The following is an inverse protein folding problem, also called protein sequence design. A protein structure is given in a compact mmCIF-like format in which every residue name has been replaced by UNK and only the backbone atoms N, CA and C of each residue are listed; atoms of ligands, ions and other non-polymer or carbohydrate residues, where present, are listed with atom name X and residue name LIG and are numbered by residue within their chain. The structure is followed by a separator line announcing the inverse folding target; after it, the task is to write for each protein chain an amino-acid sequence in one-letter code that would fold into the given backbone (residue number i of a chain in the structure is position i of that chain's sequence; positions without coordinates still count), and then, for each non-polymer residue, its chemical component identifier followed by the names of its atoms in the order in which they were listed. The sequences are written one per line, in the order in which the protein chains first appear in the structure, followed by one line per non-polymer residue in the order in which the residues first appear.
data_IF_978432327561
#
_entry.id   IF_978432327561
#
_cell.length_a   1.000
_cell.length_b   1.000
_cell.length_c   1.000
_cell.angle_alpha   90.00
_cell.angle_beta   90.00
_cell.angle_gamma   90.00
#
_symmetry.space_group_name_H-M   'P 1'
#
loop_
_entity.id
_entity.type
_entity.pdbx_description
1 polymer ?
#
# COMPACT_ATOMS: atom_id res chain seq x y z
N UNK A 1 21.43 -9.32 5.00
CA UNK A 1 20.16 -10.28 5.69
C UNK A 1 19.25 -10.86 5.41
N UNK A 2 18.66 -10.89 4.57
CA UNK A 2 17.28 -11.69 4.02
C UNK A 2 17.40 -12.69 3.34
N UNK A 3 18.94 -12.79 2.61
CA UNK A 3 19.43 -14.00 2.06
C UNK A 3 19.89 -15.24 3.21
N UNK A 4 20.41 -14.21 4.13
CA UNK A 4 21.23 -15.40 5.07
C UNK A 4 20.10 -15.60 6.01
N UNK A 5 19.03 -14.90 6.38
CA UNK A 5 17.68 -15.67 7.16
C UNK A 5 17.39 -16.33 6.45
N UNK A 6 16.97 -16.30 5.08
CA UNK A 6 16.02 -17.45 4.31
C UNK A 6 16.66 -18.79 4.55
N UNK A 7 18.36 -18.82 4.62
CA UNK A 7 18.71 -19.90 4.93
C UNK A 7 18.71 -20.93 5.88
N UNK A 8 18.93 -19.55 6.97
CA UNK A 8 19.71 -20.67 8.49
C UNK A 8 18.93 -19.86 9.45
N UNK A 9 17.64 -19.55 8.98
CA UNK A 9 16.54 -18.99 9.98
C UNK A 9 16.37 -19.95 11.63
N UNK A 10 16.72 -21.16 11.02
CA UNK A 10 16.47 -22.30 12.61
C UNK A 10 17.58 -22.22 12.98
N UNK A 11 18.76 -21.64 12.91
CA UNK A 11 20.13 -21.91 13.83
C UNK A 11 19.92 -20.20 14.44
N UNK A 12 19.90 -19.15 13.52
CA UNK A 12 19.99 -17.79 14.12
C UNK A 12 18.90 -17.22 14.65
N UNK A 13 17.68 -18.28 14.79
CA UNK A 13 16.42 -18.30 15.79
C UNK A 13 15.86 -16.98 15.46
N UNK A 14 15.12 -16.50 16.30
CA UNK A 14 14.01 -14.71 16.89
C UNK A 14 15.37 -13.49 16.19
N UNK A 15 14.39 -13.12 15.59
CA UNK A 15 14.54 -11.59 15.17
C UNK A 15 15.20 -10.62 16.49
N UNK A 16 15.71 -10.15 17.08
CA UNK A 16 15.57 -8.94 18.08
C UNK A 16 14.98 -7.73 18.22
N UNK A 17 15.08 -7.17 16.60
CA UNK A 17 14.88 -5.99 16.30
C UNK A 17 13.85 -5.74 15.77
N UNK A 18 12.56 -6.60 15.92
CA UNK A 18 11.13 -6.97 15.14
C UNK A 18 10.28 -5.36 15.00
N UNK A 19 10.48 -4.79 16.44
CA UNK A 19 9.71 -3.85 16.59
C UNK A 19 10.25 -2.51 15.61
N UNK A 20 12.04 -2.65 16.01
CA UNK A 20 12.15 -1.59 14.80
C UNK A 20 11.73 -1.60 13.50
N UNK A 21 12.39 -3.00 12.87
CA UNK A 21 11.81 -3.23 11.57
C UNK A 21 10.61 -2.58 11.38
N UNK A 22 9.51 -2.76 11.72
CA UNK A 22 8.26 -2.64 11.47
C UNK A 22 8.22 -1.21 11.70
N UNK A 23 8.45 -0.82 13.16
CA UNK A 23 8.33 1.07 12.69
C UNK A 23 8.77 1.41 11.79
N UNK A 24 10.19 1.33 10.90
CA UNK A 24 10.53 1.60 9.76
C UNK A 24 9.87 1.64 8.43
N UNK A 25 9.00 0.36 8.72
CA UNK A 25 8.27 0.06 7.56
C UNK A 25 7.13 1.00 7.26
N UNK A 26 6.16 1.31 8.48
CA UNK A 26 5.58 2.46 9.10
C UNK A 26 5.79 3.89 8.25
N UNK A 27 7.26 4.27 8.41
CA UNK A 27 7.67 5.46 8.30
C UNK A 27 8.44 5.74 6.89
N UNK A 28 8.47 4.74 6.59
CA UNK A 28 9.37 4.67 5.18
C UNK A 28 8.83 5.82 4.71
N UNK A 29 9.84 6.44 3.53
CA UNK A 29 9.32 7.19 2.24
C UNK A 29 9.31 7.44 0.95
N UNK A 30 10.21 6.06 0.53
CA UNK A 30 10.58 5.37 -0.71
C UNK A 30 9.63 3.78 -1.01
N UNK A 31 9.47 3.79 -1.94
CA UNK A 31 8.94 2.66 -2.78
C UNK A 31 10.22 1.72 -2.85
N UNK A 32 11.25 2.01 -3.01
CA UNK A 32 12.33 0.99 -2.52
C UNK A 32 12.95 0.31 -1.30
N UNK A 33 12.81 1.12 -0.66
CA UNK A 33 12.95 0.71 0.61
C UNK A 33 11.75 0.19 1.34
N UNK A 34 10.61 0.32 1.06
CA UNK A 34 9.55 -0.83 1.37
C UNK A 34 9.67 -1.73 1.13
N UNK A 35 9.83 -2.34 -0.55
CA UNK A 35 10.26 -3.16 -1.00
C UNK A 35 10.77 -4.36 -0.63
N UNK A 36 12.25 -3.48 0.02
CA UNK A 36 13.25 -4.04 0.71
C UNK A 36 12.30 -5.02 2.09
N UNK A 37 11.93 -4.17 2.53
CA UNK A 37 11.70 -4.02 3.92
C UNK A 37 10.61 -5.35 4.02
N UNK A 38 9.41 -5.98 3.38
CA UNK A 38 8.63 -6.20 2.74
C UNK A 38 9.50 -7.38 2.12
N UNK A 39 10.43 -8.05 1.63
CA UNK A 39 11.25 -9.03 1.37
C UNK A 39 11.97 -9.26 2.51
N UNK A 40 12.19 -8.43 3.66
CA UNK A 40 12.88 -8.87 4.61
C UNK A 40 12.03 -9.85 5.93
N UNK A 41 10.71 -8.96 5.96
CA UNK A 41 9.64 -9.39 6.62
C UNK A 41 9.08 -10.79 6.16
N UNK A 42 8.84 -11.33 4.56
CA UNK A 42 8.93 -12.49 3.63
C UNK A 42 9.92 -13.34 4.86
N UNK A 43 11.03 -13.27 5.12
CA UNK A 43 11.90 -14.38 5.57
C UNK A 43 11.81 -14.09 6.44
N UNK A 44 11.48 -12.84 7.70
CA UNK A 44 11.64 -13.06 9.12
C UNK A 44 10.35 -13.82 9.52
N UNK A 45 8.99 -13.94 8.83
CA UNK A 45 7.96 -14.95 8.85
C UNK A 45 8.01 -16.36 8.78
N UNK A 46 9.35 -16.81 8.84
CA UNK A 46 9.62 -18.59 8.47
C UNK A 46 10.18 -18.71 10.03
N UNK A 47 10.19 -18.22 11.05
CA UNK A 47 10.30 -18.40 11.85
C UNK A 47 8.75 -17.75 13.22
N UNK A 48 8.34 -19.00 13.58
CA UNK A 48 6.74 -19.02 14.55
C UNK A 48 7.05 -17.70 15.76
N UNK A 49 8.39 -17.94 16.10
CA UNK A 49 8.16 -16.41 17.41
C UNK A 49 8.27 -15.53 16.79
N UNK A 50 8.89 -15.16 15.86
CA UNK A 50 8.62 -14.13 14.66
C UNK A 50 7.18 -13.72 13.75
N UNK A 51 6.34 -14.06 13.84
CA UNK A 51 5.13 -14.46 13.09
C UNK A 51 4.19 -14.25 14.08
N UNK A 52 4.79 -14.33 15.54
CA UNK A 52 3.78 -14.01 17.22
C UNK A 52 4.38 -12.34 17.13
N UNK A 53 5.15 -11.97 17.24
CA UNK A 53 5.80 -11.00 17.05
C UNK A 53 4.81 -9.70 16.49
N UNK A 54 4.76 -10.51 15.22
CA UNK A 54 4.24 -9.79 13.83
C UNK A 54 2.42 -9.11 14.13
N UNK A 55 1.85 -10.11 14.76
CA UNK A 55 0.35 -10.14 15.41
C UNK A 55 0.79 -9.40 16.46
N UNK A 56 1.31 -9.22 17.45
CA UNK A 56 1.27 -8.60 19.11
C UNK A 56 1.43 -6.93 18.25
N UNK A 57 2.51 -7.01 17.02
CA UNK A 57 2.79 -5.24 16.36
C UNK A 57 2.01 -5.00 15.73
N UNK A 58 0.52 -5.50 15.40
CA UNK A 58 -0.20 -5.28 14.84
C UNK A 58 0.38 -5.12 13.07
N UNK A 59 1.38 -5.76 12.72
CA UNK A 59 1.72 -4.99 11.12
C UNK A 59 1.30 -5.87 10.22
N UNK A 60 0.40 -7.16 10.39
CA UNK A 60 -0.64 -7.49 9.35
C UNK A 60 -1.77 -6.48 8.83
N UNK A 61 -2.10 -5.59 9.66
CA UNK A 61 -3.19 -4.50 9.10
C UNK A 61 -2.43 -3.52 8.07
N UNK A 62 -1.10 -3.26 8.74
CA UNK A 62 -0.58 -2.16 7.50
C UNK A 62 -0.19 -2.72 6.06
N UNK A 63 0.24 -4.55 6.68
CA UNK A 63 0.24 -4.89 5.52
C UNK A 63 -0.70 -5.14 4.36
N UNK A 64 -1.74 -5.61 4.90
CA UNK A 64 -3.42 -5.97 4.34
C UNK A 64 -3.68 -4.49 3.99
N UNK A 65 -3.41 -3.09 4.40
CA UNK A 65 -3.95 -2.13 3.57
C UNK A 65 -3.11 -1.89 2.52
N UNK A 66 -1.84 -1.76 2.54
CA UNK A 66 -1.27 -1.67 1.46
C UNK A 66 -0.81 -2.94 0.21
N UNK A 67 -1.42 -4.43 0.34
CA UNK A 67 -2.17 -5.11 -0.69
C UNK A 67 -3.51 -4.50 -1.55
N UNK A 68 -3.90 -3.61 -1.08
CA UNK A 68 -5.36 -2.89 -1.86
C UNK A 68 -4.31 -2.20 -3.07
N UNK A 69 -3.02 -2.16 -2.69
CA UNK A 69 -2.41 -0.82 -4.07
C UNK A 69 -2.64 -1.80 -5.03
N UNK A 70 -2.69 -2.83 -4.91
CA UNK A 70 -2.85 -3.98 -6.29
C UNK A 70 -4.40 -3.97 -7.56
N UNK A 71 -5.00 -3.25 -6.32
CA UNK A 71 -6.39 -2.62 -7.33
C UNK A 71 -6.05 -1.30 -7.92
N UNK A 72 -5.05 -0.57 -7.89
CA UNK A 72 -4.55 0.53 -8.70
C UNK A 72 -3.81 0.55 -9.98
N UNK A 73 -3.13 -0.98 -10.22
CA UNK A 73 -2.78 -1.52 -11.06
C UNK A 73 -3.67 -1.48 -12.25
N UNK A 74 -3.50 -0.04 -13.16
CA UNK A 74 -3.71 -0.30 -14.40
C UNK A 74 -2.91 -0.93 -15.67
N UNK A 75 -3.38 -2.12 -15.04
CA UNK A 75 -3.19 -3.94 -16.22
C UNK A 75 -4.15 -4.40 -16.32
N UNK A 76 -5.38 -4.38 -16.00
CA UNK A 76 -6.32 -4.60 -17.12
C UNK A 76 -6.02 -3.68 -17.99
N UNK A 77 -6.06 -4.43 -19.21
CA UNK A 77 -6.12 -4.30 -20.53
C UNK A 77 -7.26 -4.12 -20.57
N UNK A 78 -7.63 -2.35 -21.40
CA UNK A 78 -9.15 -2.54 -21.32
C UNK A 78 -9.68 -3.19 -22.36
N UNK A 79 -10.41 -4.33 -21.55
CA UNK A 79 -11.45 -5.42 -22.42
C UNK A 79 -12.07 -4.63 -23.71
N UNK A 80 -11.76 -4.78 -25.06
CA UNK A 80 -12.79 -4.25 -25.58
C UNK A 80 -13.97 -4.43 -25.69
N UNK A 81 -14.59 -3.92 -24.77
CA UNK A 81 -16.18 -4.28 -24.88
C UNK A 81 -16.53 -4.43 -26.22
N UNK A 82 -17.37 -4.82 -27.17
CA UNK A 82 -17.69 -4.85 -28.48
C UNK A 82 -18.38 -3.66 -28.70
N UNK A 83 -19.00 -2.85 -28.24
CA UNK A 83 -19.95 -1.87 -27.94
C UNK A 83 -19.15 -0.45 -27.80
N UNK A 84 -17.80 -0.83 -27.30
CA UNK A 84 -16.95 1.01 -27.67
C UNK A 84 -16.39 1.03 -29.29
N UNK A 85 -16.26 0.14 -29.57
CA UNK A 85 -15.81 -0.01 -31.03
C UNK A 85 -16.25 0.66 -32.54
N UNK A 86 -18.01 1.03 -31.94
CA UNK A 86 -18.41 1.78 -32.74
C UNK A 86 -18.51 3.06 -32.03
N UNK A 87 -18.43 3.91 -30.92
CA UNK A 87 -18.35 5.53 -30.65
C UNK A 87 -17.18 6.02 -30.99
N UNK A 88 -16.06 5.30 -31.52
CA UNK A 88 -14.70 6.04 -31.84
C UNK A 88 -14.72 7.53 -30.47
N UNK A 89 -14.69 6.63 -29.29
CA UNK A 89 -14.33 7.62 -27.82
C UNK A 89 -12.94 7.04 -27.74
N UNK A 90 -11.90 7.62 -28.15
CA UNK A 90 -10.90 7.84 -27.39
C UNK A 90 -10.53 8.41 -26.15
N UNK A 91 -11.69 8.09 -25.14
CA UNK A 91 -11.47 8.96 -23.77
C UNK A 91 -10.97 8.10 -22.88
N UNK A 92 -9.46 8.90 -22.57
CA UNK A 92 -8.72 8.11 -21.82
C UNK A 92 -9.74 8.27 -20.32
N UNK A 93 -9.80 6.79 -19.49
CA UNK A 93 -11.14 6.83 -18.53
C UNK A 93 -10.78 8.29 -17.56
N UNK A 94 -11.54 8.51 -17.41
CA UNK A 94 -11.76 9.44 -16.79
C UNK A 94 -12.26 9.12 -15.49
N UNK A 95 -11.42 8.62 -14.54
CA UNK A 95 -11.53 8.17 -13.10
C UNK A 95 -12.52 9.38 -12.47
N UNK A 96 -13.45 8.77 -12.30
CA UNK A 96 -14.69 9.73 -11.89
C UNK A 96 -14.27 10.14 -10.84
N UNK A 97 -14.66 11.76 -10.56
CA UNK A 97 -14.45 12.39 -9.47
C UNK A 97 -15.08 12.14 -7.90
N UNK A 98 -14.12 11.15 -7.48
CA UNK A 98 -14.68 10.81 -5.87
C UNK A 98 -13.76 11.18 -5.00
N UNK A 99 -12.92 12.12 -5.06
CA UNK A 99 -12.45 13.08 -4.28
C UNK A 99 -13.08 14.16 -3.80
N UNK A 100 -12.80 14.40 -2.52
CA UNK A 100 -12.68 15.69 -1.69
C UNK A 100 -12.14 16.07 -0.71
N UNK A 101 -11.31 17.39 -0.74
CA UNK A 101 -10.84 18.10 0.26
C UNK A 101 -11.14 18.70 0.90
N UNK A 102 -10.88 19.19 2.24
CA UNK A 102 -11.27 20.11 3.06
C UNK A 102 -9.82 21.06 3.78
N UNK A 103 -9.66 22.31 2.93
CA UNK A 103 -9.03 23.36 2.54
C UNK A 103 -9.59 24.35 3.91
N UNK A 104 -8.98 24.60 4.64
CA UNK A 104 -9.73 25.45 5.28
C UNK A 104 -11.08 25.49 6.19
N UNK A 105 -11.83 24.83 6.10
CA UNK A 105 -12.75 24.69 6.55
C UNK A 105 -14.30 23.97 5.38
N UNK A 106 -13.53 24.36 4.54
CA UNK A 106 -14.64 24.29 2.87
C UNK A 106 -14.41 23.38 2.59
N UNK A 107 -15.57 22.22 2.16
CA UNK A 107 -15.48 21.37 1.26
C UNK A 107 -14.77 21.85 0.12
N UNK A 108 -14.02 21.48 -0.69
CA UNK A 108 -13.65 21.37 -1.88
C UNK A 108 -14.84 20.84 -2.98
N UNK A 109 -14.70 21.19 -4.29
CA UNK A 109 -15.48 20.29 -5.29
C UNK A 109 -14.50 19.30 -5.57
N UNK A 110 -15.78 17.94 -6.24
CA UNK A 110 -15.00 16.67 -6.10
C UNK A 110 -13.84 16.48 -7.29
N UNK A 111 -13.04 15.76 -7.07
CA UNK A 111 -11.95 16.07 -7.81
C UNK A 111 -11.37 14.42 -8.09
N UNK A 112 -10.75 14.51 -9.45
CA UNK A 112 -10.56 13.10 -9.91
C UNK A 112 -9.05 12.90 -8.93
N UNK A 113 -8.69 11.73 -9.43
CA UNK A 113 -7.17 10.90 -8.70
C UNK A 113 -6.12 11.66 -9.45
N UNK A 114 -6.15 11.86 -10.76
CA UNK A 114 -5.24 13.06 -11.77
C UNK A 114 -4.84 14.20 -10.94
N UNK A 115 -5.74 14.86 -10.92
CA UNK A 115 -6.12 16.13 -10.15
C UNK A 115 -5.67 16.38 -9.31
N UNK A 116 -5.65 15.42 -7.96
CA UNK A 116 -5.22 15.55 -6.98
C UNK A 116 -3.66 15.39 -6.94
N UNK A 117 -3.29 14.39 -7.65
CA UNK A 117 -1.81 14.37 -7.82
C UNK A 117 -1.37 15.83 -8.29
N UNK A 118 -1.89 16.39 -9.43
CA UNK A 118 -1.38 17.77 -10.05
C UNK A 118 -1.37 19.00 -8.50
N UNK A 119 -2.61 18.61 -7.72
CA UNK A 119 -2.41 20.19 -6.47
C UNK A 119 -1.37 19.61 -5.88
N UNK A 120 -1.07 17.94 -5.41
CA UNK A 120 0.05 17.79 -4.44
C UNK A 120 1.44 18.69 -5.49
N UNK A 121 1.22 17.99 -6.45
CA UNK A 121 2.46 18.96 -7.47
C UNK A 121 3.03 19.85 -6.84
N UNK A 122 1.86 20.98 -7.54
CA UNK A 122 1.33 22.72 -7.04
C UNK A 122 1.73 23.00 -5.56
N UNK A 123 2.04 21.92 -5.04
CA UNK A 123 2.27 22.07 -3.15
C UNK A 123 0.86 22.70 -2.87
N UNK A 124 -0.19 22.61 -3.63
CA UNK A 124 -1.86 23.51 -3.02
C UNK A 124 -2.29 22.51 -1.62
N UNK A 125 -1.95 21.25 -1.74
CA UNK A 125 -2.50 20.23 -0.82
C UNK A 125 -1.02 19.70 0.10
N UNK A 126 -0.91 19.13 1.18
CA UNK A 126 0.16 18.96 1.95
C UNK A 126 -0.47 17.44 2.83
N UNK A 127 0.35 16.47 3.37
CA UNK A 127 0.63 15.33 3.56
C UNK A 127 -0.55 15.01 5.19
N UNK A 128 -1.14 16.06 5.70
CA UNK A 128 -1.67 16.62 6.62
C UNK A 128 -2.85 17.14 6.40
N UNK A 129 -3.46 17.27 4.84
CA UNK A 129 -4.61 17.78 4.04
C UNK A 129 -5.99 17.05 4.68
N UNK A 130 -6.86 16.89 4.78
CA UNK A 130 -8.02 16.04 4.95
C UNK A 130 -8.79 15.78 4.08
N UNK A 131 -8.52 14.74 3.84
CA UNK A 131 -9.41 14.18 2.70
C UNK A 131 -10.19 13.08 2.44
N UNK A 132 -11.22 13.10 1.69
CA UNK A 132 -12.46 12.45 1.66
C UNK A 132 -13.18 11.88 0.70
N UNK A 133 -13.34 10.50 0.45
CA UNK A 133 -14.51 9.89 -0.99
C UNK A 133 -15.44 9.19 -0.04
N UNK A 134 -16.12 9.17 -1.22
CA UNK A 134 -17.71 8.03 -1.15
C UNK A 134 -17.53 6.88 -0.42
N UNK A 135 -17.97 5.89 0.48
CA UNK A 135 -17.56 4.84 0.98
C UNK A 135 -17.32 5.26 2.08
N UNK A 136 -15.83 5.61 2.50
CA UNK A 136 -15.29 6.06 3.73
C UNK A 136 -16.01 6.12 4.74
N UNK A 137 -15.32 6.09 5.95
CA UNK A 137 -16.07 6.11 7.31
C UNK A 137 -15.86 7.98 7.91
N UNK A 138 -15.02 9.00 7.41
CA UNK A 138 -15.06 9.95 8.01
C UNK A 138 -13.75 10.31 6.77
N UNK A 139 -13.28 12.00 7.25
CA UNK A 139 -12.32 12.41 7.02
C UNK A 139 -10.88 11.80 7.42
N UNK A 140 -10.18 11.84 6.36
CA UNK A 140 -8.84 11.28 6.78
C UNK A 140 -7.45 12.05 6.60
N UNK A 141 -6.36 12.13 6.96
CA UNK A 141 -5.35 12.70 6.34
C UNK A 141 -4.72 12.07 5.04
N UNK A 142 -4.10 13.01 4.08
CA UNK A 142 -3.64 12.08 2.87
C UNK A 142 -2.55 11.14 3.43
N UNK A 143 -1.95 11.26 4.30
CA UNK A 143 -0.76 10.10 4.31
C UNK A 143 -1.55 8.85 5.28
N UNK A 144 -2.71 9.29 5.83
CA UNK A 144 -3.32 8.21 6.40
C UNK A 144 -4.12 6.90 5.89
N UNK A 145 -4.16 7.31 4.67
CA UNK A 145 -4.61 6.27 3.28
C UNK A 145 -4.12 5.75 2.36
N UNK A 146 -3.38 4.36 2.67
CA UNK A 146 -2.15 4.16 1.68
C UNK A 146 -2.11 4.15 0.73
N UNK A 147 -3.41 4.12 -0.12
CA UNK A 147 -3.23 4.42 -1.93
C UNK A 147 -3.21 5.41 -2.28
N UNK A 148 -3.16 6.89 -1.50
CA UNK A 148 -2.92 8.03 -1.81
C UNK A 148 -1.51 8.33 -1.40
N UNK A 149 -1.03 7.78 0.09
CA UNK A 149 0.23 7.84 0.64
C UNK A 149 1.50 7.00 -0.49
N UNK A 150 0.97 6.40 -1.38
CA UNK A 150 1.93 5.03 -2.19
C UNK A 150 2.00 5.58 -3.56
N UNK A 151 0.86 6.59 -4.21
CA UNK A 151 0.26 6.77 -5.41
C UNK A 151 0.76 7.75 -5.75
N UNK A 152 0.60 8.86 -4.73
CA UNK A 152 0.81 10.61 -4.60
C UNK A 152 2.34 10.84 -3.82
N UNK A 153 2.43 10.41 -2.55
CA UNK A 153 3.31 10.41 -1.83
C UNK A 153 4.31 9.92 -2.53
N UNK A 154 4.26 8.86 -2.72
CA UNK A 154 6.16 7.48 -2.95
C UNK A 154 5.91 7.23 -4.47
N UNK A 155 5.42 7.96 -5.26
CA UNK A 155 4.84 6.89 -6.67
C UNK A 155 6.60 6.64 -7.33
N UNK A 156 7.64 6.97 -7.10
CA UNK A 156 8.63 6.30 -8.18
C UNK A 156 9.76 5.28 -7.40
N UNK A 157 10.31 4.04 -8.09
CA UNK A 157 11.49 3.40 -8.05
C UNK A 157 11.29 2.42 -7.23
N UNK A 158 9.94 1.78 -6.88
CA UNK A 158 9.65 0.53 -6.34
C UNK A 158 10.36 -0.74 -7.15
N UNK A 159 11.00 -1.95 -6.37
CA UNK A 159 11.43 -3.21 -7.25
C UNK A 159 10.02 -3.75 -7.27
N UNK A 160 8.88 -3.84 -7.18
CA UNK A 160 7.74 -4.08 -6.84
C UNK A 160 6.55 -3.63 -8.04
N UNK A 161 5.83 -4.13 -9.20
CA UNK A 161 4.68 -3.97 -9.14
C UNK A 161 4.30 -4.12 -8.01
N UNK A 162 2.48 -3.36 -8.22
CA UNK A 162 1.93 -3.42 -7.37
C UNK A 162 1.24 -4.95 -6.94
N UNK A 163 0.94 -5.36 -8.13
CA UNK A 163 0.51 -6.94 -7.82
C UNK A 163 1.74 -7.83 -7.58
N UNK A 164 2.73 -7.67 -7.54
CA UNK A 164 3.93 -8.41 -6.58
C UNK A 164 4.38 -8.26 -5.40
N UNK A 165 4.03 -7.23 -5.12
CA UNK A 165 3.70 -6.35 -3.75
C UNK A 165 2.79 -7.48 -2.44
N UNK A 166 1.75 -7.33 -2.86
CA UNK A 166 0.19 -8.05 -2.65
C UNK A 166 0.61 -9.48 -2.51
N UNK A 167 1.33 -9.84 -3.57
CA UNK A 167 1.76 -11.51 -3.29
C UNK A 167 2.43 -11.65 -2.45
N UNK A 168 3.60 -11.06 -2.54
CA UNK A 168 4.78 -10.94 -1.05
C UNK A 168 3.95 -10.62 -0.01
N UNK A 169 3.35 -9.52 0.20
CA UNK A 169 2.24 -9.74 1.43
C UNK A 169 1.13 -10.98 1.66
N UNK A 170 0.85 -11.23 0.88
CA UNK A 170 -0.07 -12.15 0.99
C UNK A 170 0.47 -13.37 1.53
N UNK A 171 2.13 -13.91 0.96
CA UNK A 171 2.76 -14.96 1.24
C UNK A 171 2.57 -14.81 3.06
N UNK A 172 2.92 -13.78 3.43
CA UNK A 172 3.83 -13.05 4.92
C UNK A 172 2.30 -13.57 5.83
N UNK A 173 1.12 -12.91 5.95
CA UNK A 173 -0.17 -12.89 5.94
C UNK A 173 -0.67 -14.45 6.12
N UNK A 174 -0.45 -15.43 5.21
CA UNK A 174 -1.00 -16.69 4.84
C UNK A 174 0.36 -17.84 5.59
N UNK A 175 1.65 -17.54 5.92
CA UNK A 175 2.53 -17.97 6.27
C UNK A 175 2.34 -17.95 8.19
N UNK A 176 1.54 -16.90 8.36
CA UNK A 176 1.36 -16.51 9.97
C UNK A 176 0.31 -17.13 10.60
N UNK A 177 -1.02 -17.36 9.34
CA UNK A 177 -1.62 -18.05 9.62
C UNK A 177 -1.82 -19.71 9.57
N UNK A 178 -1.12 -20.20 8.96
CA UNK A 178 -0.25 -21.48 9.02
C UNK A 178 0.34 -22.00 10.46
N UNK A 179 1.04 -20.95 11.02
CA UNK A 179 1.58 -20.72 12.06
C UNK A 179 0.59 -21.23 13.72
N UNK A 180 -0.62 -20.37 13.06
CA UNK A 180 -2.07 -19.79 14.26
C UNK A 180 -3.22 -20.45 13.56
N UNK A 181 -3.50 -21.23 13.41
CA UNK A 181 -4.95 -21.80 12.45
C UNK A 181 -6.04 -21.36 13.39
N UNK A 182 -5.79 -21.62 15.10
CA UNK A 182 -6.65 -21.37 15.93
C UNK A 182 -6.99 -19.81 16.73
N UNK A 183 -6.43 -18.91 15.99
CA UNK A 183 -6.59 -17.40 15.63
C UNK A 183 -7.84 -16.72 16.16
#
# INVERSE_FOLDING_TARGET
MTFVYSKYFNEIGPFPDIAYVCYLLQNVKTSFERDLLILLLRELVLNKENARKFISLRILEDLVDMSILSHLHTSRAPVPLQTLMIEGLTTPQTSTPVWYLNVGGKSSEPLSFQQLKEKYDEREIDENTKVWAQGMEGWKQLKDISQLKWTILHSVGGIFNQTDLAIKILDIVTRTCVFFPNM
#
